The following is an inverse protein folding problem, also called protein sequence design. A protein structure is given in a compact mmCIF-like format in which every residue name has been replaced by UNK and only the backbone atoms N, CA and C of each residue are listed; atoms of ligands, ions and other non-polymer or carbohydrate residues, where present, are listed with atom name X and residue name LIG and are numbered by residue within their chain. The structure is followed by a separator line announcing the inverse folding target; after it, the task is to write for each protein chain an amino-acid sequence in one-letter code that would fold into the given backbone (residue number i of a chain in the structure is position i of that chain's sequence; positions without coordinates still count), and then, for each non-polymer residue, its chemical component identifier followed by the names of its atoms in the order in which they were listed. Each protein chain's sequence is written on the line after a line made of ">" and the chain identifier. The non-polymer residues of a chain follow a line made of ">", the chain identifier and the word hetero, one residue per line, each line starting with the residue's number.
data_IF_796244066429
#
_entry.id   IF_796244066429
#
_cell.length_a   1.000
_cell.length_b   1.000
_cell.length_c   1.000
_cell.angle_alpha   90.00
_cell.angle_beta   90.00
_cell.angle_gamma   90.00
#
_symmetry.space_group_name_H-M   'P 1'
#
loop_
_entity.id
_entity.type
_entity.pdbx_description
1 polymer ?
#
# COMPACT_ATOMS: atom_id res chain seq x y z
N UNK A 1 -14.60 -18.71 1.14
CA UNK A 1 -14.88 -17.18 1.31
C UNK A 1 -14.09 -16.46 0.31
N UNK A 2 -13.94 -16.08 -0.61
CA UNK A 2 -12.10 -15.80 -1.37
C UNK A 2 -11.57 -14.89 -1.06
N UNK A 3 -10.51 -14.83 -0.37
CA UNK A 3 -9.83 -13.52 0.03
C UNK A 3 -9.03 -13.20 -1.18
N UNK A 4 -9.91 -11.39 -1.94
CA UNK A 4 -9.24 -10.77 -3.22
C UNK A 4 -9.41 -9.49 -2.33
N UNK A 5 -8.74 -9.12 -1.18
CA UNK A 5 -8.54 -7.64 -1.28
C UNK A 5 -7.25 -7.49 -0.74
N UNK A 6 -6.25 -6.66 -1.50
CA UNK A 6 -5.27 -5.62 -0.75
C UNK A 6 -3.67 -5.99 -0.55
N UNK A 7 -3.38 -6.72 -1.51
CA UNK A 7 -2.15 -7.48 -1.40
C UNK A 7 -1.45 -7.48 -3.11
N UNK A 8 -0.69 -6.96 -3.03
CA UNK A 8 0.27 -6.52 -4.53
C UNK A 8 1.65 -7.31 -4.27
N UNK A 9 1.70 -8.32 -5.17
CA UNK A 9 3.25 -8.74 -5.63
C UNK A 9 4.20 -7.92 -6.13
N UNK A 10 5.61 -7.85 -5.06
CA UNK A 10 6.35 -7.35 -5.92
C UNK A 10 8.00 -8.17 -5.46
N UNK A 11 9.15 -8.12 -5.65
CA UNK A 11 10.58 -8.14 -5.50
C UNK A 11 11.54 -7.33 -5.05
N UNK A 12 12.06 -7.27 -4.13
CA UNK A 12 13.12 -7.00 -3.77
C UNK A 12 14.53 -7.65 -4.59
N UNK A 13 15.58 -7.09 -4.85
CA UNK A 13 16.62 -7.29 -5.56
C UNK A 13 17.86 -6.60 -4.80
N UNK A 14 18.69 -7.32 -4.21
CA UNK A 14 20.01 -6.95 -3.92
C UNK A 14 20.91 -7.11 -5.12
N UNK A 15 21.79 -6.70 -5.34
CA UNK A 15 22.95 -6.94 -6.52
C UNK A 15 24.24 -6.30 -5.63
N UNK A 16 24.90 -7.22 -5.53
CA UNK A 16 26.33 -7.22 -4.80
C UNK A 16 27.48 -7.75 -5.78
N UNK A 17 28.41 -7.27 -5.90
CA UNK A 17 29.35 -7.33 -6.86
C UNK A 17 30.91 -7.34 -6.19
N UNK A 18 31.61 -8.11 -6.60
CA UNK A 18 32.97 -8.23 -6.08
C UNK A 18 33.84 -7.21 -6.82
N UNK A 19 34.23 -6.30 -6.64
CA UNK A 19 35.27 -5.34 -7.60
C UNK A 19 37.17 -6.06 -7.37
N UNK A 20 36.84 -6.20 -6.57
CA UNK A 20 38.56 -6.82 -6.27
C UNK A 20 38.99 -7.91 -6.59
N UNK A 21 40.28 -7.95 -6.93
CA UNK A 21 40.91 -9.24 -7.43
C UNK A 21 40.94 -10.16 -6.57
N UNK A 22 40.43 -10.14 -4.48
CA UNK A 22 40.54 -10.90 -3.76
C UNK A 22 39.26 -11.86 -3.41
N UNK A 23 39.41 -12.53 -2.92
CA UNK A 23 38.07 -13.37 -1.87
C UNK A 23 37.72 -12.03 -1.26
N UNK A 24 36.16 -11.91 -0.87
CA UNK A 24 35.42 -11.11 0.30
C UNK A 24 35.11 -12.03 0.95
N UNK A 25 34.71 -11.74 2.03
CA UNK A 25 33.54 -12.17 2.94
C UNK A 25 33.03 -11.25 3.66
N UNK A 26 31.39 -11.46 3.23
CA UNK A 26 30.47 -10.83 3.13
C UNK A 26 29.63 -10.78 3.98
N UNK A 27 28.92 -9.67 4.75
CA UNK A 27 27.72 -9.81 5.73
C UNK A 27 26.96 -8.82 5.59
N UNK A 28 25.67 -8.85 5.02
CA UNK A 28 24.53 -8.10 5.11
C UNK A 28 23.28 -8.25 5.94
N UNK A 29 22.67 -6.77 6.04
CA UNK A 29 21.62 -7.17 6.96
C UNK A 29 20.22 -6.59 6.57
N UNK A 30 19.02 -7.02 5.74
CA UNK A 30 18.21 -6.32 5.58
C UNK A 30 17.19 -6.07 6.62
N UNK A 31 16.38 -4.91 6.33
CA UNK A 31 15.08 -4.76 7.80
C UNK A 31 14.25 -4.47 7.05
N UNK A 32 13.21 -5.90 6.56
CA UNK A 32 11.88 -5.70 6.30
C UNK A 32 10.56 -5.36 7.22
N UNK A 33 10.15 -4.37 7.02
CA UNK A 33 8.96 -3.48 7.98
C UNK A 33 7.94 -4.13 8.06
N UNK A 34 6.48 -4.39 9.19
CA UNK A 34 5.88 -5.33 8.76
C UNK A 34 4.44 -5.63 7.82
N UNK A 35 4.54 -4.76 6.86
CA UNK A 35 3.66 -4.28 5.84
C UNK A 35 4.44 -5.24 4.42
N UNK A 36 5.63 -5.28 4.51
CA UNK A 36 6.39 -5.80 3.37
C UNK A 36 6.60 -7.35 4.02
N UNK A 37 5.39 -8.23 3.28
CA UNK A 37 5.40 -9.42 4.21
C UNK A 37 6.23 -10.69 2.50
N UNK A 38 7.39 -11.01 3.46
CA UNK A 38 8.19 -11.83 2.30
C UNK A 38 7.83 -13.31 2.23
N UNK A 39 7.86 -13.77 1.06
CA UNK A 39 7.67 -15.05 0.79
C UNK A 39 8.84 -16.22 0.51
N UNK A 40 9.09 -16.46 2.02
CA UNK A 40 10.13 -16.80 2.49
C UNK A 40 10.85 -18.54 1.54
N UNK A 41 9.73 -19.91 1.13
CA UNK A 41 10.06 -20.47 0.00
C UNK A 41 10.31 -20.10 -1.37
N UNK A 42 10.20 -18.65 -1.86
CA UNK A 42 10.39 -18.20 -2.72
C UNK A 42 12.04 -17.36 -3.10
N UNK A 43 12.33 -17.15 -1.68
CA UNK A 43 13.82 -16.48 -1.65
C UNK A 43 14.78 -17.33 -2.56
N UNK A 44 15.58 -16.22 -3.25
CA UNK A 44 16.70 -17.05 -3.59
C UNK A 44 18.11 -15.98 -4.09
N UNK A 45 18.82 -16.63 -3.81
CA UNK A 45 20.46 -16.07 -4.20
C UNK A 45 21.48 -16.57 -5.35
N UNK A 46 21.49 -15.58 -6.11
CA UNK A 46 21.53 -16.59 -7.73
C UNK A 46 23.12 -15.64 -7.74
N UNK A 47 23.70 -16.84 -8.01
CA UNK A 47 25.44 -15.92 -8.86
C UNK A 47 25.14 -15.73 -10.19
N UNK A 48 25.45 -14.62 -10.70
CA UNK A 48 25.03 -14.21 -11.85
C UNK A 48 25.70 -14.94 -13.00
N UNK A 49 27.31 -15.25 -12.93
CA UNK A 49 27.33 -15.75 -13.71
C UNK A 49 27.24 -17.21 -14.26
N UNK A 50 27.59 -18.36 -12.63
CA UNK A 50 26.80 -19.39 -12.95
C UNK A 50 25.38 -19.59 -12.69
N UNK A 51 24.43 -18.71 -12.57
CA UNK A 51 22.79 -18.60 -12.68
C UNK A 51 22.44 -19.56 -11.38
N UNK A 52 23.24 -20.26 -11.05
CA UNK A 52 22.87 -21.04 -9.56
C UNK A 52 22.79 -20.71 -8.48
N UNK A 53 21.80 -20.98 -7.54
CA UNK A 53 20.86 -20.93 -6.72
C UNK A 53 21.43 -21.15 -5.19
N UNK A 54 22.30 -20.11 -4.58
CA UNK A 54 23.35 -20.99 -3.58
C UNK A 54 22.44 -21.20 -2.59
N UNK A 55 21.95 -20.63 -2.13
CA UNK A 55 20.77 -20.94 -0.86
C UNK A 55 20.09 -22.23 -0.99
N UNK A 56 19.99 -22.80 -2.55
CA UNK A 56 19.65 -24.46 -2.11
C UNK A 56 20.86 -25.38 -1.71
N UNK A 57 21.79 -25.12 -2.30
CA UNK A 57 22.84 -25.69 -1.64
C UNK A 57 23.88 -25.91 -0.13
N UNK A 58 23.16 -24.07 0.41
CA UNK A 58 23.77 -23.79 1.59
C UNK A 58 22.83 -23.48 2.42
N UNK A 59 21.93 -23.94 2.76
CA UNK A 59 20.42 -23.15 3.24
C UNK A 59 20.59 -22.34 5.14
N UNK A 60 22.02 -22.60 5.39
CA UNK A 60 22.51 -21.71 6.55
C UNK A 60 22.83 -20.55 6.29
N UNK A 61 23.20 -20.16 4.53
CA UNK A 61 23.86 -18.60 3.93
C UNK A 61 22.66 -17.55 4.32
N UNK A 62 21.88 -18.16 4.74
CA UNK A 62 20.74 -16.80 4.88
C UNK A 62 19.76 -17.26 6.09
N UNK A 63 20.29 -16.07 7.43
CA UNK A 63 19.32 -16.36 8.68
C UNK A 63 18.36 -15.23 8.77
N UNK A 64 16.95 -15.50 8.56
CA UNK A 64 15.71 -14.61 9.42
C UNK A 64 15.81 -14.60 10.81
N UNK A 65 15.65 -13.77 11.45
CA UNK A 65 15.05 -13.04 12.30
C UNK A 65 14.06 -12.43 12.20
N UNK A 66 12.56 -12.58 13.36
CA UNK A 66 11.46 -12.39 13.32
C UNK A 66 11.77 -11.36 14.88
N UNK A 67 10.99 -9.98 14.60
CA UNK A 67 10.98 -9.28 15.84
C UNK A 67 9.17 -9.22 16.40
N UNK A 68 9.14 -8.33 17.33
CA UNK A 68 7.95 -8.31 18.20
C UNK A 68 6.93 -7.62 17.18
N UNK A 69 7.18 -6.47 16.42
CA UNK A 69 6.26 -5.96 15.57
C UNK A 69 6.37 -6.49 14.16
N UNK A 70 6.56 -7.68 13.98
CA UNK A 70 6.74 -8.81 13.01
C UNK A 70 7.04 -7.80 11.65
N UNK A 71 8.62 -7.57 12.03
CA UNK A 71 9.59 -6.75 11.36
C UNK A 71 10.30 -8.03 10.66
N UNK A 72 10.82 -8.24 10.17
CA UNK A 72 11.47 -9.15 9.45
C UNK A 72 13.57 -8.35 9.22
N UNK A 73 14.53 -9.37 9.81
CA UNK A 73 15.80 -9.35 9.50
C UNK A 73 16.43 -10.46 8.85
N UNK A 74 16.38 -10.25 7.65
CA UNK A 74 17.10 -10.82 6.59
C UNK A 74 18.89 -10.84 6.90
N UNK A 75 19.94 -11.53 7.60
CA UNK A 75 21.57 -11.36 7.63
C UNK A 75 21.63 -12.80 6.73
N UNK A 76 22.61 -12.43 5.58
CA UNK A 76 22.89 -13.08 4.54
C UNK A 76 24.74 -12.79 5.06
N UNK A 77 25.54 -14.51 5.04
CA UNK A 77 27.29 -14.59 4.93
C UNK A 77 27.32 -15.53 3.87
N UNK A 78 28.71 -14.97 3.00
CA UNK A 78 29.16 -15.53 2.26
C UNK A 78 29.82 -15.11 2.02
N UNK A 79 31.03 -15.91 1.04
CA UNK A 79 32.26 -15.36 0.43
C UNK A 79 32.19 -15.26 -1.24
N UNK A 80 32.34 -13.82 -1.25
CA UNK A 80 32.55 -13.65 -3.28
C UNK A 80 33.83 -13.84 -3.22
N UNK A 81 33.88 -14.20 -4.58
CA UNK A 81 35.15 -14.80 -5.40
C UNK A 81 35.18 -13.53 -6.19
N UNK A 82 36.70 -13.40 -6.61
CA UNK A 82 37.03 -11.63 -7.12
C UNK A 82 35.76 -11.86 -8.94
N UNK A 83 35.65 -10.57 -8.87
CA UNK A 83 34.68 -9.94 -9.99
C UNK A 83 33.49 -10.99 -10.25
N UNK A 84 33.05 -11.84 -9.03
CA UNK A 84 31.95 -12.50 -8.97
C UNK A 84 30.73 -11.48 -8.42
N UNK A 85 29.10 -11.65 -8.94
CA UNK A 85 28.24 -11.23 -8.68
C UNK A 85 27.34 -11.81 -8.39
N UNK A 86 26.87 -11.61 -6.84
CA UNK A 86 25.90 -12.47 -6.40
C UNK A 86 24.07 -11.32 -6.47
N UNK A 87 23.09 -11.94 -6.70
CA UNK A 87 21.63 -11.40 -6.71
C UNK A 87 21.33 -12.24 -5.49
N UNK A 88 20.13 -11.63 -4.67
CA UNK A 88 19.51 -11.52 -3.41
C UNK A 88 18.05 -11.01 -3.89
N UNK A 89 17.35 -12.26 -3.74
CA UNK A 89 15.99 -12.25 -4.67
C UNK A 89 15.10 -11.90 -3.43
N UNK A 90 14.41 -11.12 -2.72
CA UNK A 90 13.27 -11.36 -2.01
C UNK A 90 12.37 -11.00 -2.74
N UNK A 91 11.05 -12.18 -2.65
CA UNK A 91 9.65 -11.61 -3.37
C UNK A 91 8.95 -11.34 -1.50
N UNK A 92 8.44 -10.22 -2.31
CA UNK A 92 7.53 -10.02 -1.00
C UNK A 92 6.33 -9.40 -1.63
N UNK A 93 4.97 -9.24 -0.65
CA UNK A 93 3.76 -9.33 -0.56
C UNK A 93 3.88 -8.08 -0.12
N UNK A 94 3.28 -6.83 -0.64
CA UNK A 94 2.83 -5.65 -0.35
C UNK A 94 1.44 -5.35 0.92
N UNK A 95 1.45 -5.06 1.59
CA UNK A 95 0.55 -5.15 2.25
C UNK A 95 -0.35 -3.27 2.95
N UNK A 96 -1.46 -3.31 2.22
CA UNK A 96 -2.16 -2.15 2.80
C UNK A 96 -1.88 -1.88 4.57
N UNK A 97 -2.32 -0.36 4.35
CA UNK A 97 -1.75 0.05 6.22
C UNK A 97 -2.95 0.12 6.55
N UNK A 98 -3.58 0.38 7.75
CA UNK A 98 -4.67 1.38 8.18
C UNK A 98 -4.25 2.67 7.52
N UNK A 99 -5.49 3.53 7.63
CA UNK A 99 -5.24 4.63 7.08
C UNK A 99 -4.56 5.49 7.96
N UNK A 100 -4.61 5.66 9.35
CA UNK A 100 -3.75 6.09 10.13
C UNK A 100 -2.19 5.71 10.31
N UNK A 101 -1.73 5.01 9.51
CA UNK A 101 -0.30 4.91 9.74
C UNK A 101 0.23 4.58 8.14
N UNK A 102 -0.56 5.47 7.18
CA UNK A 102 -0.18 6.27 5.86
C UNK A 102 0.70 7.64 6.37
N UNK A 103 1.45 8.37 5.70
CA UNK A 103 2.66 9.14 5.47
C UNK A 103 1.45 10.02 5.13
N UNK A 104 1.41 11.34 5.52
CA UNK A 104 0.91 12.37 4.82
C UNK A 104 0.92 12.21 3.27
N UNK A 105 1.89 11.96 2.58
CA UNK A 105 1.99 11.99 1.25
C UNK A 105 1.84 10.49 1.00
N UNK A 106 1.21 9.88 0.58
CA UNK A 106 1.11 8.71 0.65
C UNK A 106 1.56 8.14 -1.10
N UNK A 107 1.56 9.17 -1.84
CA UNK A 107 1.91 9.15 -3.45
C UNK A 107 3.78 9.17 -3.53
N UNK A 108 4.27 9.84 -2.06
CA UNK A 108 5.32 9.50 -2.38
C UNK A 108 6.10 8.09 -2.27
N UNK A 109 5.28 7.10 -1.58
CA UNK A 109 5.60 6.07 -1.53
C UNK A 109 5.98 5.62 0.11
N UNK A 110 6.97 4.09 0.38
CA UNK A 110 7.79 3.51 1.60
C UNK A 110 8.96 3.83 1.16
N UNK A 111 10.02 4.28 1.97
CA UNK A 111 11.18 4.21 2.03
C UNK A 111 12.15 2.94 2.54
N UNK A 112 12.18 1.85 1.91
CA UNK A 112 12.93 0.77 2.67
C UNK A 112 14.50 0.99 2.81
N UNK A 113 15.07 1.33 3.83
CA UNK A 113 15.87 1.93 4.65
C UNK A 113 17.59 1.32 4.01
N UNK A 114 18.02 1.79 3.23
CA UNK A 114 19.76 1.36 3.19
C UNK A 114 20.09 0.25 3.75
N UNK A 115 20.64 -0.46 2.90
CA UNK A 115 21.64 -2.01 3.10
C UNK A 115 22.83 -1.61 3.55
N UNK A 116 23.60 -1.95 4.80
CA UNK A 116 24.82 -2.46 4.84
C UNK A 116 25.46 -3.42 4.87
N UNK A 117 26.13 -3.85 3.70
CA UNK A 117 26.96 -4.35 3.42
C UNK A 117 28.76 -4.60 4.03
N UNK A 118 28.84 -5.34 4.87
CA UNK A 118 29.89 -5.58 5.65
C UNK A 118 30.99 -6.60 4.82
N UNK A 119 32.44 -6.13 4.66
CA UNK A 119 33.07 -6.90 3.88
C UNK A 119 34.34 -7.27 4.80
N UNK A 120 35.27 -8.49 4.43
CA UNK A 120 36.22 -8.60 5.31
C UNK A 120 36.97 -9.38 4.28
N UNK A 121 38.26 -8.61 3.66
CA UNK A 121 39.24 -9.41 3.07
C UNK A 121 40.38 -10.55 3.63
N UNK A 122 40.91 -11.48 2.88
CA UNK A 122 41.77 -12.10 3.71
C UNK A 122 42.75 -11.61 4.34
N UNK A 123 43.49 -10.53 4.13
CA UNK A 123 44.33 -9.63 4.79
C UNK A 123 44.01 -8.97 6.09
N UNK A 124 42.56 -9.13 6.32
CA UNK A 124 42.20 -8.81 7.50
C UNK A 124 41.39 -7.53 7.68
N UNK A 125 41.58 -7.12 6.54
CA UNK A 125 40.89 -5.64 6.24
C UNK A 125 39.08 -5.75 6.35
N UNK A 126 38.79 -4.62 7.05
CA UNK A 126 37.28 -5.09 7.17
C UNK A 126 36.76 -3.38 7.12
N UNK A 127 35.84 -3.17 6.16
CA UNK A 127 35.08 -2.02 5.66
C UNK A 127 33.43 -2.54 6.13
N UNK A 128 33.08 -1.60 5.25
CA UNK A 128 31.55 -1.29 4.67
C UNK A 128 31.17 -0.70 3.87
N UNK A 129 30.31 -0.79 2.94
CA UNK A 129 29.07 -0.02 1.82
C UNK A 129 27.75 0.12 2.36
N UNK A 130 27.43 1.26 1.91
CA UNK A 130 25.63 1.14 1.84
C UNK A 130 24.83 1.27 0.50
N UNK A 131 23.70 0.35 0.37
CA UNK A 131 23.23 0.09 -0.88
C UNK A 131 21.91 1.46 -0.86
N UNK A 132 21.86 1.54 -2.35
CA UNK A 132 20.75 3.21 -2.07
C UNK A 132 19.72 2.79 -1.38
N UNK A 133 19.01 3.67 -1.23
CA UNK A 133 17.58 3.56 -0.40
C UNK A 133 16.53 3.23 -1.62
N UNK A 134 15.87 2.71 -1.39
CA UNK A 134 14.90 2.35 -2.53
C UNK A 134 13.31 2.59 -2.13
N UNK A 135 12.59 3.52 -3.00
CA UNK A 135 11.24 3.89 -2.48
C UNK A 135 10.00 2.64 -3.30
N UNK A 136 9.45 2.05 -2.46
CA UNK A 136 8.30 0.78 -2.71
C UNK A 136 7.11 2.12 -2.18
N UNK A 137 6.29 1.89 -3.69
CA UNK A 137 4.94 1.73 -3.67
C UNK A 137 3.87 1.57 -2.97
N UNK A 138 3.37 1.54 -1.88
CA UNK A 138 2.12 0.79 -1.85
C UNK A 138 1.08 0.46 -1.92
N UNK A 139 0.04 -0.63 -2.03
CA UNK A 139 -1.18 -0.65 -2.27
C UNK A 139 -2.26 0.88 -1.63
N UNK A 140 -3.14 1.84 -2.35
CA UNK A 140 -3.42 2.60 -0.83
C UNK A 140 -4.77 2.45 -1.28
N UNK A 141 -5.62 2.98 -0.03
CA UNK A 141 -7.20 2.77 -0.37
C UNK A 141 -7.53 3.79 -0.84
N UNK A 142 -8.55 4.15 -1.71
CA UNK A 142 -9.18 5.08 -2.31
C UNK A 142 -9.69 5.95 -1.39
N UNK A 143 -9.53 6.80 -0.93
CA UNK A 143 -9.92 7.83 -0.17
C UNK A 143 -11.01 8.57 -0.42
N UNK A 144 -11.64 9.21 -1.97
CA UNK A 144 -12.20 9.41 -2.54
C UNK A 144 -13.24 9.22 -2.20
N UNK A 145 -13.25 7.66 -2.15
CA UNK A 145 -15.00 7.23 -2.61
C UNK A 145 -15.81 7.76 -1.07
N UNK A 146 -15.38 7.60 0.02
CA UNK A 146 -16.22 7.86 0.88
C UNK A 146 -16.74 9.19 1.40
N UNK A 147 -15.64 9.93 1.02
CA UNK A 147 -16.10 11.53 0.59
C UNK A 147 -17.38 11.99 -0.22
N UNK A 148 -17.06 11.18 -1.19
CA UNK A 148 -17.89 11.65 -2.24
C UNK A 148 -19.11 11.07 -1.86
N UNK A 149 -19.71 9.59 -1.14
CA UNK A 149 -20.87 9.02 -0.60
C UNK A 149 -20.67 10.37 0.26
N UNK A 150 -20.51 10.20 1.39
CA UNK A 150 -20.80 11.26 2.84
C UNK A 150 -21.42 12.60 2.00
N UNK A 151 -20.66 12.79 0.85
CA UNK A 151 -21.08 14.45 0.32
C UNK A 151 -22.19 14.62 -0.48
N UNK A 152 -22.39 13.45 -1.02
CA UNK A 152 -23.86 13.59 -2.01
C UNK A 152 -24.86 12.55 -0.81
N UNK A 153 -24.75 12.47 0.32
CA UNK A 153 -25.86 11.77 1.19
C UNK A 153 -26.54 12.80 2.05
N UNK A 154 -25.01 14.14 2.61
CA UNK A 154 -25.12 15.41 3.11
C UNK A 154 -26.16 16.22 2.28
N UNK A 155 -25.58 16.27 0.88
CA UNK A 155 -27.04 16.89 -0.43
C UNK A 155 -28.13 16.52 -0.36
N UNK A 156 -28.16 15.11 -0.75
CA UNK A 156 -29.21 14.38 -0.49
C UNK A 156 -30.58 15.08 0.40
N UNK A 157 -29.94 14.70 1.75
CA UNK A 157 -30.32 15.32 3.01
C UNK A 157 -30.83 16.65 3.31
N UNK A 158 -30.00 17.54 2.65
CA UNK A 158 -30.04 18.64 2.25
C UNK A 158 -31.49 19.78 1.56
N UNK A 159 -31.47 18.95 0.67
CA UNK A 159 -32.39 18.89 -0.48
C UNK A 159 -33.99 18.01 -0.37
N UNK A 160 -33.96 16.89 0.57
CA UNK A 160 -34.97 16.82 1.63
C UNK A 160 -35.61 17.45 2.64
N UNK A 161 -34.61 18.37 3.12
CA UNK A 161 -35.36 19.31 4.26
C UNK A 161 -35.65 19.99 3.43
N UNK A 162 -35.40 21.02 2.34
CA UNK A 162 -35.28 21.98 1.60
C UNK A 162 -37.04 21.55 1.32
N UNK A 163 -37.20 20.51 0.50
CA UNK A 163 -38.88 20.15 0.01
C UNK A 163 -39.50 20.17 1.11
N UNK A 164 -39.22 19.98 2.41
CA UNK A 164 -40.44 19.51 3.82
C UNK A 164 -40.39 21.29 3.64
N UNK A 165 -39.37 22.32 4.30
CA UNK A 165 -39.56 23.20 4.18
C UNK A 165 -40.65 24.26 3.31
N UNK A 166 -40.11 23.98 2.24
CA UNK A 166 -40.99 24.58 0.83
C UNK A 166 -42.23 23.96 0.84
N UNK A 167 -42.78 22.97 1.26
CA UNK A 167 -44.31 22.73 1.39
C UNK A 167 -44.96 23.11 2.69
N UNK A 168 -43.93 23.42 3.88
CA UNK A 168 -44.70 23.97 5.05
C UNK A 168 -44.25 25.29 4.68
N UNK A 169 -43.75 26.09 4.07
CA UNK A 169 -43.61 27.12 3.90
C UNK A 169 -44.47 28.06 2.74
N UNK A 170 -45.25 27.03 1.70
CA UNK A 170 -46.24 27.72 1.03
C UNK A 170 -47.57 27.84 1.58
N UNK A 171 -47.40 29.60 1.46
CA UNK A 171 -48.55 30.17 1.75
C UNK A 171 -49.84 29.44 1.18
N UNK A 172 -50.52 28.88 1.74
CA UNK A 172 -52.26 28.71 0.96
C UNK A 172 -53.03 29.71 0.50
N UNK A 173 -52.72 30.18 -0.20
CA UNK A 173 -53.25 31.36 -1.27
C UNK A 173 -54.67 30.77 -1.80
N UNK A 174 -55.58 31.04 -0.87
CA UNK A 174 -56.81 31.03 -0.77
C UNK A 174 -57.23 32.14 -1.95
N UNK A 175 -56.97 31.88 -2.86
CA UNK A 175 -57.23 32.68 -4.20
C UNK A 175 -58.75 32.97 -3.97
N UNK A 176 -59.50 33.47 -3.92
CA UNK A 176 -61.27 33.37 -4.63
C UNK A 176 -60.95 33.50 -5.48
N UNK A 177 -61.18 32.13 -6.15
CA UNK A 177 -61.25 31.79 -7.40
C UNK A 177 -62.76 31.35 -7.73
N UNK A 178 -63.78 30.75 -6.38
CA UNK A 178 -64.65 30.15 -6.91
C UNK A 178 -66.15 30.54 -6.40
N UNK A 179 -66.37 31.91 -6.50
CA UNK A 179 -67.60 32.85 -6.38
C UNK A 179 -68.72 32.80 -8.05
N UNK A 180 -68.00 32.77 -9.12
CA UNK A 180 -68.53 32.27 -10.26
C UNK A 180 -69.64 30.89 -10.08
N UNK A 181 -68.47 30.03 -9.45
CA UNK A 181 -68.95 28.28 -9.95
C UNK A 181 -70.08 28.17 -8.52
N UNK A 182 -70.09 28.45 -7.67
CA UNK A 182 -70.62 28.73 -6.37
C UNK A 182 -72.39 28.84 -6.72
N UNK A 183 -72.31 30.32 -7.42
CA UNK A 183 -73.17 31.06 -7.87
C UNK A 183 -74.36 30.28 -9.68
N UNK A 184 -73.26 29.59 -10.29
CA UNK A 184 -73.48 29.22 -11.06
C UNK A 184 -74.78 27.71 -10.22
N UNK A 185 -73.81 27.00 -9.58
CA UNK A 185 -74.85 25.76 -9.01
C UNK A 185 -75.55 26.31 -8.05
N UNK A 186 -75.75 27.47 -7.62
CA UNK A 186 -76.88 27.89 -6.69
C UNK A 186 -78.55 28.54 -7.53
N UNK A 187 -78.19 28.48 -8.79
CA UNK A 187 -79.28 29.46 -9.76
C UNK A 187 -79.75 27.87 -10.80
N UNK A 188 -78.90 26.71 -10.22
CA UNK A 188 -79.16 25.64 -11.32
C UNK A 188 -80.56 24.78 -9.82
N UNK A 189 -80.31 25.37 -8.92
CA UNK A 189 -81.13 24.93 -7.36
C UNK A 189 -82.43 25.37 -7.47
N UNK A 190 -82.30 26.63 -7.79
CA UNK A 190 -83.57 27.56 -7.58
C UNK A 190 -84.36 27.89 -8.75
N UNK A 191 -84.39 27.17 -10.04
CA UNK A 191 -85.01 26.74 -10.65
C UNK A 191 -86.08 25.46 -11.65
N UNK A 192 -85.59 24.77 -10.56
CA UNK A 192 -86.30 23.24 -10.39
C UNK A 192 -87.14 23.57 -8.67
#
# INVERSE_FOLDING_TARGET
>A
MKEKWFSHKDTLVHKIKNLSQKNLKISTYESLQYYFYPIFHQIQVIDSLSGRNILKDNPNLLKVDHFVNQSFLFSLQTTLQPLQEIQIIIPLIKMMKSFENYNHDPQRGHDIIAVPVFFQTEDGFKDFETAPNVICQLPEPDFSMPFNIITFTCVLMGYLFLQVYSFSTEKLSFEQKNDNVFKKIINIFRNN
#
